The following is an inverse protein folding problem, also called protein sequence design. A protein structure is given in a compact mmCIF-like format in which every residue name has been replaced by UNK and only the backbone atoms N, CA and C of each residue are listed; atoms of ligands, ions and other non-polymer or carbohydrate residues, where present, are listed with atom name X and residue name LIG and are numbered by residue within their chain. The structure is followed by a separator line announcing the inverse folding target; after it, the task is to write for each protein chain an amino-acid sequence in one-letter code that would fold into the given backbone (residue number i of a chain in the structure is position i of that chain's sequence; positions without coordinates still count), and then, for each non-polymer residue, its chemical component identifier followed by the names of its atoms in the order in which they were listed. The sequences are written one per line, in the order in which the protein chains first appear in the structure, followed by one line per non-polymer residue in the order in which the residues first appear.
data_IF_879707731112
#
_entry.id   IF_879707731112
#
_cell.length_a   1.000
_cell.length_b   1.000
_cell.length_c   1.000
_cell.angle_alpha   90.00
_cell.angle_beta   90.00
_cell.angle_gamma   90.00
#
_symmetry.space_group_name_H-M   'P 1'
#
loop_
_entity.id
_entity.type
_entity.pdbx_description
1 polymer ?
#
# COMPACT_ATOMS: atom_id res chain seq x y z
N UNK A 1 24.56 -1.74 -0.35
CA UNK A 1 22.95 -2.31 -1.28
C UNK A 1 21.82 -2.49 -0.32
N UNK A 2 20.83 -2.03 0.20
CA UNK A 2 19.60 -2.49 1.32
C UNK A 2 19.40 -3.39 0.37
N UNK A 3 18.58 -4.80 0.87
CA UNK A 3 17.75 -5.67 0.26
C UNK A 3 16.43 -5.09 -0.03
N UNK A 4 16.06 -4.94 -1.04
CA UNK A 4 14.71 -4.76 -1.65
C UNK A 4 13.61 -5.03 -0.58
N UNK A 5 13.31 -4.52 -0.13
CA UNK A 5 11.85 -5.19 1.03
C UNK A 5 10.41 -4.60 -0.02
N UNK A 6 10.33 -5.94 -0.50
CA UNK A 6 8.94 -5.74 -1.89
C UNK A 6 8.08 -6.84 -1.19
N UNK A 7 7.24 -6.26 -1.05
CA UNK A 7 5.87 -7.41 -0.74
C UNK A 7 5.17 -7.41 -1.70
N UNK A 8 4.30 -8.56 -1.75
CA UNK A 8 3.35 -8.95 -3.31
C UNK A 8 2.14 -8.85 -2.22
N UNK A 9 1.17 -8.86 -2.64
CA UNK A 9 0.23 -9.18 -2.44
C UNK A 9 -0.62 -9.56 -4.53
N UNK A 10 -1.25 -10.91 -4.17
CA UNK A 10 -2.26 -11.54 -5.20
C UNK A 10 -3.39 -10.91 -5.89
N UNK A 11 -3.53 -9.90 -7.01
CA UNK A 11 -4.71 -10.11 -7.37
C UNK A 11 -5.98 -11.01 -7.71
N UNK A 12 -7.50 -10.74 -7.42
CA UNK A 12 -7.89 -11.92 -8.34
C UNK A 12 -7.71 -12.78 -9.57
N UNK A 13 -7.40 -11.83 -10.16
CA UNK A 13 -6.71 -11.78 -11.87
C UNK A 13 -5.20 -13.16 -12.24
N UNK A 14 -4.66 -13.32 -10.63
CA UNK A 14 -3.27 -13.72 -10.49
C UNK A 14 -2.63 -12.43 -10.86
N UNK A 15 -2.77 -11.58 -10.78
CA UNK A 15 -1.94 -9.93 -11.22
C UNK A 15 -0.89 -10.21 -9.60
N UNK A 16 0.34 -10.33 -9.68
CA UNK A 16 1.46 -9.76 -8.89
C UNK A 16 1.63 -8.18 -8.57
N UNK A 17 1.01 -7.92 -7.02
CA UNK A 17 1.63 -6.86 -7.19
C UNK A 17 2.69 -6.09 -6.13
N UNK A 18 3.56 -6.14 -6.48
CA UNK A 18 4.50 -5.36 -5.88
C UNK A 18 4.48 -4.11 -5.17
N UNK A 19 4.21 -4.37 -3.42
CA UNK A 19 4.43 -2.97 -2.67
C UNK A 19 5.73 -2.76 -1.97
N UNK A 20 6.34 -1.35 -2.39
CA UNK A 20 7.93 -0.98 -1.70
C UNK A 20 7.67 -0.10 -0.94
N UNK A 21 8.54 -0.05 0.15
CA UNK A 21 8.61 1.54 1.04
C UNK A 21 8.78 2.47 -0.38
N UNK A 22 8.13 3.50 0.12
CA UNK A 22 8.39 5.19 -0.53
C UNK A 22 9.78 5.66 -0.91
N UNK A 23 9.66 5.70 -2.24
CA UNK A 23 11.47 6.79 -2.56
C UNK A 23 10.81 8.05 -1.60
N UNK A 24 12.81 8.29 -1.18
CA UNK A 24 12.75 9.65 -0.20
C UNK A 24 12.00 10.82 -0.95
N UNK A 25 12.32 10.93 -2.85
CA UNK A 25 12.15 11.75 -3.67
C UNK A 25 10.46 11.08 -3.95
N UNK A 26 9.24 11.81 -3.67
CA UNK A 26 8.34 11.17 -3.87
C UNK A 26 7.24 11.54 -5.24
N UNK A 27 7.56 10.47 -6.10
CA UNK A 27 6.98 10.99 -7.42
C UNK A 27 5.87 11.61 -7.49
N UNK A 28 5.17 11.99 -8.67
CA UNK A 28 4.15 12.70 -8.85
C UNK A 28 3.49 11.70 -9.78
N UNK A 29 2.76 10.24 -9.21
CA UNK A 29 2.84 9.59 -10.20
C UNK A 29 1.39 8.98 -9.69
N UNK A 30 0.53 8.08 -9.58
CA UNK A 30 -0.82 7.47 -9.12
C UNK A 30 0.14 6.24 -8.51
N UNK A 31 -0.56 5.80 -7.32
CA UNK A 31 0.05 4.57 -6.48
C UNK A 31 -0.93 4.18 -5.56
N UNK A 32 -1.18 2.79 -5.60
CA UNK A 32 -1.87 2.37 -4.70
C UNK A 32 -1.23 2.15 -3.26
N UNK A 33 -1.59 2.23 -2.11
CA UNK A 33 -1.28 2.53 -0.64
C UNK A 33 -1.49 1.52 0.46
N UNK A 34 -0.40 0.63 1.04
CA UNK A 34 -0.68 -0.70 1.85
C UNK A 34 -0.35 0.06 3.33
N UNK A 35 -1.43 -0.07 3.99
CA UNK A 35 -1.21 0.18 5.60
C UNK A 35 -1.11 -0.52 6.25
N UNK A 36 -0.12 -0.93 6.47
CA UNK A 36 -0.20 -2.25 7.67
C UNK A 36 1.02 -2.44 8.66
N UNK A 37 1.07 -3.02 9.74
CA UNK A 37 2.38 -3.35 11.08
C UNK A 37 2.67 -4.64 10.37
N UNK A 38 4.37 -4.15 10.42
CA UNK A 38 4.99 -5.71 9.90
C UNK A 38 6.10 -5.87 11.22
N UNK A 39 5.21 -6.94 11.31
CA UNK A 39 5.90 -8.08 12.69
C UNK A 39 7.09 -9.10 12.62
N UNK A 40 7.93 -7.69 12.04
CA UNK A 40 9.23 -8.76 12.07
C UNK A 40 9.28 -9.71 10.67
N UNK A 41 10.66 -9.07 10.53
CA UNK A 41 11.91 -10.15 9.23
C UNK A 41 12.12 -11.54 10.01
N UNK A 42 11.66 -12.41 9.92
CA UNK A 42 11.78 -13.64 9.30
C UNK A 42 13.27 -13.92 8.76
N UNK A 43 14.47 -14.20 9.55
CA UNK A 43 16.01 -14.13 9.29
C UNK A 43 16.05 -15.21 8.62
N UNK A 44 16.21 -15.07 7.17
CA UNK A 44 16.60 -15.76 5.89
C UNK A 44 15.57 -15.67 5.08
N UNK A 45 15.19 -14.30 4.33
CA UNK A 45 14.13 -14.65 3.54
C UNK A 45 12.59 -15.57 3.19
N UNK A 46 12.23 -15.34 4.52
CA UNK A 46 10.51 -15.60 5.02
C UNK A 46 9.44 -14.70 5.15
N UNK A 47 8.78 -14.90 4.38
CA UNK A 47 7.77 -14.18 4.27
C UNK A 47 7.20 -13.26 5.86
N UNK A 48 7.14 -11.40 5.58
CA UNK A 48 6.79 -10.59 6.59
C UNK A 48 5.26 -11.25 7.02
N UNK A 49 5.03 -11.33 8.31
CA UNK A 49 3.39 -11.35 8.71
C UNK A 49 3.01 -9.99 8.86
N UNK A 50 1.88 -9.68 8.16
CA UNK A 50 0.98 -8.35 8.20
C UNK A 50 -0.15 -8.63 9.02
N UNK A 51 -0.20 -7.68 10.01
CA UNK A 51 -1.49 -7.57 10.51
C UNK A 51 -2.54 -6.63 10.01
N UNK A 52 -3.47 -6.93 9.74
CA UNK A 52 -4.40 -6.29 9.35
C UNK A 52 -4.38 -5.99 7.84
N UNK A 53 -3.70 -5.63 6.98
CA UNK A 53 -3.41 -4.68 5.94
C UNK A 53 -4.81 -3.99 5.44
N UNK A 54 -4.69 -2.72 5.18
CA UNK A 54 -5.56 -2.16 4.47
C UNK A 54 -4.60 -1.04 3.11
N UNK A 55 -5.90 -1.46 1.92
CA UNK A 55 -5.55 -0.34 0.67
C UNK A 55 -5.93 0.58 0.55
N UNK A 56 -5.18 1.85 0.08
CA UNK A 56 -5.79 2.86 -0.19
C UNK A 56 -5.18 2.98 -1.81
N UNK A 57 -5.44 4.07 -3.07
CA UNK A 57 -5.24 4.53 -3.49
C UNK A 57 -5.28 6.14 -4.13
N UNK A 58 -3.81 6.44 -4.38
CA UNK A 58 -3.86 8.22 -4.44
C UNK A 58 -3.41 8.09 -6.12
N UNK A 59 -3.90 9.82 -7.05
CA UNK A 59 -3.61 9.43 -8.07
C UNK A 59 -2.35 10.58 -8.33
N UNK A 60 -1.53 11.01 -7.23
CA UNK A 60 -0.21 11.49 -7.21
C UNK A 60 0.39 11.33 -5.74
N UNK A 61 1.25 10.28 -5.71
CA UNK A 61 1.63 9.84 -4.73
C UNK A 61 2.37 11.16 -3.65
N UNK A 62 3.22 12.19 -4.52
CA UNK A 62 3.77 13.42 -4.14
C UNK A 62 2.56 14.08 -3.18
N UNK A 63 1.57 14.76 -4.37
CA UNK A 63 0.43 15.05 -3.90
C UNK A 63 -0.05 14.86 -2.93
N UNK A 64 -0.25 13.99 -2.74
CA UNK A 64 -1.28 13.50 -1.71
C UNK A 64 -1.09 12.73 -0.54
N UNK A 65 0.33 12.98 -0.73
CA UNK A 65 1.11 12.47 0.97
C UNK A 65 1.04 12.59 2.19
N UNK A 66 0.65 14.01 2.50
CA UNK A 66 0.46 14.70 3.57
C UNK A 66 -0.82 15.18 3.58
N UNK A 67 -1.89 14.56 2.69
CA UNK A 67 -3.77 14.80 3.04
C UNK A 67 -4.10 13.81 2.78
N UNK A 68 -3.64 12.69 2.60
CA UNK A 68 -4.35 11.58 1.94
C UNK A 68 -3.65 9.91 3.07
N UNK A 69 -2.24 10.01 2.60
CA UNK A 69 -1.30 9.04 2.99
C UNK A 69 -1.30 9.18 4.62
N UNK A 70 -0.82 10.14 4.94
CA UNK A 70 -0.14 10.68 6.60
C UNK A 70 -1.60 10.38 7.19
N UNK A 71 -2.62 11.50 6.89
CA UNK A 71 -4.05 10.95 8.04
C UNK A 71 -4.45 9.69 7.77
N UNK A 72 -4.13 9.27 6.98
CA UNK A 72 -5.07 7.56 6.84
C UNK A 72 -4.22 6.80 8.00
N UNK A 73 -2.35 6.86 8.10
CA UNK A 73 -1.67 5.96 8.93
C UNK A 73 -1.97 6.30 10.40
N UNK A 74 -2.17 7.83 10.31
CA UNK A 74 -2.35 8.40 11.50
C UNK A 74 -3.62 7.55 12.06
N UNK A 75 -4.85 7.55 11.81
CA UNK A 75 -6.05 6.65 12.12
C UNK A 75 -5.99 5.66 12.31
N UNK A 76 -4.80 4.86 11.48
CA UNK A 76 -4.90 3.39 11.89
C UNK A 76 -3.52 3.20 12.79
N UNK A 77 -3.90 3.69 14.33
CA UNK A 77 -2.95 3.59 15.16
C UNK A 77 -2.00 2.80 15.14
N UNK A 78 -2.03 1.61 14.68
CA UNK A 78 -1.21 0.23 14.67
C UNK A 78 -0.22 0.11 13.57
N UNK A 79 -0.80 0.96 12.36
CA UNK A 79 0.16 0.56 11.67
C UNK A 79 1.45 1.95 11.23
N UNK A 80 2.30 1.34 11.33
CA UNK A 80 4.04 1.55 11.70
C UNK A 80 4.01 2.00 10.37
N UNK A 81 4.18 0.89 8.67
CA UNK A 81 4.77 0.85 7.95
C UNK A 81 3.41 1.80 6.61
N UNK A 82 4.07 1.98 5.73
CA UNK A 82 3.34 2.48 4.34
C UNK A 82 4.37 1.99 3.45
N UNK A 83 4.08 0.91 2.72
CA UNK A 83 4.26 0.57 1.14
C UNK A 83 3.13 1.27 0.00
N UNK A 84 3.92 1.29 -1.27
CA UNK A 84 3.46 1.80 -2.13
C UNK A 84 3.40 0.76 -3.60
N UNK A 85 2.36 0.87 -3.92
CA UNK A 85 2.62 -0.12 -5.64
C UNK A 85 1.90 0.39 -6.60
N UNK A 86 2.97 0.64 -7.44
CA UNK A 86 2.98 1.53 -8.68
C UNK A 86 2.30 0.22 -9.83
N UNK A 87 0.89 0.92 -10.51
CA UNK A 87 0.51 0.22 -11.49
C UNK A 87 1.79 0.01 -12.27
N UNK A 88 1.87 -0.64 -13.05
CA UNK A 88 2.71 -1.21 -14.27
C UNK A 88 1.88 -1.41 -15.57
N UNK A 89 0.69 -1.74 -15.10
CA UNK A 89 -0.30 -2.51 -16.69
C UNK A 89 -1.58 -2.07 -16.15
N UNK A 90 -2.39 -2.06 -16.88
CA UNK A 90 -3.83 -1.37 -16.51
C UNK A 90 -4.09 0.27 -15.72
N UNK A 91 -5.53 0.13 -15.29
CA UNK A 91 -5.72 1.53 -14.64
C UNK A 91 -5.25 1.45 -12.65
N UNK A 92 -5.05 2.51 -12.37
CA UNK A 92 -5.24 2.78 -11.11
C UNK A 92 -6.39 1.72 -10.39
N UNK A 93 -7.93 2.15 -11.23
CA UNK A 93 -9.17 1.47 -10.71
C UNK A 93 -9.39 0.31 -10.75
N UNK A 94 -8.66 -0.24 -12.05
CA UNK A 94 -8.52 -1.82 -12.48
C UNK A 94 -7.84 -2.47 -11.39
N UNK A 95 -6.55 -2.21 -10.85
CA UNK A 95 -5.70 -2.69 -10.39
C UNK A 95 -6.09 -2.57 -8.81
N UNK A 96 -6.72 -1.46 -8.07
CA UNK A 96 -7.54 -1.51 -7.10
C UNK A 96 -8.55 -2.73 -6.78
N UNK A 97 -9.12 -2.52 -8.13
CA UNK A 97 -10.57 -3.45 -7.48
C UNK A 97 -9.86 -4.81 -7.83
N UNK A 98 -9.11 -5.32 -8.42
CA UNK A 98 -8.66 -6.63 -8.58
C UNK A 98 -7.96 -7.14 -7.20
N UNK A 99 -7.05 -6.29 -6.56
CA UNK A 99 -6.25 -6.16 -4.82
C UNK A 99 -7.76 -6.48 -4.38
N UNK A 100 -8.73 -6.06 -4.34
CA UNK A 100 -10.11 -5.41 -3.24
C UNK A 100 -10.78 -6.79 -3.78
N UNK A 101 -10.86 -7.42 -4.79
CA UNK A 101 -11.60 -8.72 -5.56
C UNK A 101 -10.75 -10.06 -4.64
N UNK A 102 -9.22 -9.68 -4.51
CA UNK A 102 -8.33 -10.43 -4.36
C UNK A 102 -8.78 -10.83 -2.38
N UNK A 103 -9.69 -9.77 -1.86
CA UNK A 103 -9.67 -10.28 -0.57
C UNK A 103 -8.99 -8.79 0.46
N UNK A 104 -7.97 -8.10 -0.52
CA UNK A 104 -7.71 -6.93 0.05
C UNK A 104 -9.12 -6.31 0.80
N UNK A 105 -8.15 -5.80 2.58
CA UNK A 105 -9.37 -4.86 2.76
C UNK A 105 -9.01 -3.43 2.15
N UNK A 106 -10.26 -2.55 2.06
CA UNK A 106 -10.19 -1.47 1.55
C UNK A 106 -10.14 -0.23 2.60
N UNK A 107 -9.43 0.64 2.54
CA UNK A 107 -9.67 1.85 3.65
C UNK A 107 -10.87 2.25 3.53
N UNK A 108 -11.33 2.46 5.17
CA UNK A 108 -12.61 3.06 5.07
C UNK A 108 -12.00 5.09 4.27
N UNK A 109 -13.86 5.08 3.60
CA UNK A 109 -13.99 6.53 3.20
C UNK A 109 -13.27 7.10 4.59
N UNK A 110 -12.45 8.22 4.73
CA UNK A 110 -12.34 8.78 5.76
C UNK A 110 -13.37 9.97 5.75
N UNK A 111 -13.90 9.95 7.03
CA UNK A 111 -15.04 10.63 7.61
C UNK A 111 -14.88 12.13 7.49
N UNK A 112 -15.61 12.39 6.90
CA UNK A 112 -15.54 14.29 5.60
C UNK A 112 -16.03 14.44 7.13
N UNK A 113 -14.53 15.02 7.35
CA UNK A 113 -15.06 16.12 9.28
C UNK A 113 -16.41 16.82 8.40
N UNK A 114 -17.59 17.10 10.11
CA UNK A 114 -18.60 17.68 9.88
C UNK A 114 -18.48 18.68 10.39
#
# INVERSE_FOLDING_TARGET
MEPWHSFTEFGKSGTIYQFKRPPEDLPDQPAIFLLTTVMGSTTKGGSWEFLSPEIGRVHSLRRDWDSVITPARRAKEESEDVLVCFVSEGTLDEAFDDLRDGGAQTLPPTPSAS
#
